data_IF_844449586981
#
_entry.id   IF_844449586981
#
_cell.length_a   1.000
_cell.length_b   1.000
_cell.length_c   1.000
_cell.angle_alpha   90.00
_cell.angle_beta   90.00
_cell.angle_gamma   90.00
#
_symmetry.space_group_name_H-M   'P 1'
#
loop_
_entity.id
_entity.type
_entity.pdbx_description
1 polymer ?
#
# COMPACT_ATOMS: atom_id res chain seq x y z
N UNK A 1 0.49 1.11 -26.57
CA UNK A 1 0.72 0.51 -26.14
C UNK A 1 0.42 1.16 -24.55
N UNK A 2 1.37 1.99 -23.84
CA UNK A 2 0.71 2.83 -23.01
C UNK A 2 -0.51 2.46 -21.74
N UNK A 3 -1.61 2.23 -22.25
CA UNK A 3 -2.54 2.14 -21.47
C UNK A 3 -3.34 0.80 -21.43
N UNK A 4 -2.40 0.55 -21.41
CA UNK A 4 -2.14 -1.51 -21.06
C UNK A 4 -1.37 -1.55 -20.12
N UNK A 5 -0.33 -1.30 -19.93
CA UNK A 5 0.77 -0.98 -18.44
C UNK A 5 0.01 -0.39 -17.41
N UNK A 6 -0.49 0.94 -17.60
CA UNK A 6 -0.77 1.78 -16.53
C UNK A 6 -1.28 1.05 -15.58
N UNK A 7 -2.08 0.00 -15.67
CA UNK A 7 -2.72 -0.71 -14.74
C UNK A 7 -1.97 -1.49 -13.71
N UNK A 8 -0.85 -2.35 -14.29
CA UNK A 8 0.47 -2.67 -13.55
C UNK A 8 0.94 -1.96 -12.83
N UNK A 9 1.55 -0.73 -13.40
CA UNK A 9 2.62 -0.27 -12.78
C UNK A 9 1.45 0.54 -11.77
N UNK A 10 0.78 1.25 -11.53
CA UNK A 10 -0.32 1.66 -10.89
C UNK A 10 -0.31 1.02 -9.63
N UNK A 11 -0.36 -0.19 -8.92
CA UNK A 11 -0.96 -1.47 -8.23
C UNK A 11 1.04 -1.34 -7.63
N UNK A 12 1.83 -1.25 -8.09
CA UNK A 12 2.97 -1.38 -7.79
C UNK A 12 3.47 -0.02 -7.06
N UNK A 13 4.08 0.69 -8.15
CA UNK A 13 3.99 1.92 -7.55
C UNK A 13 3.32 2.63 -6.37
N UNK A 14 2.22 2.41 -6.56
CA UNK A 14 1.62 3.01 -5.37
C UNK A 14 1.94 2.09 -3.46
N UNK A 15 1.80 0.69 -4.06
CA UNK A 15 2.50 -0.28 -2.97
C UNK A 15 4.08 0.15 -2.46
N UNK A 16 4.85 0.74 -3.17
CA UNK A 16 6.35 0.63 -3.53
C UNK A 16 6.28 2.49 -2.47
N UNK A 17 5.92 3.06 -3.26
CA UNK A 17 5.32 4.96 -2.66
C UNK A 17 5.16 4.63 -0.95
N UNK A 18 3.88 4.13 -0.77
CA UNK A 18 3.42 3.78 0.53
C UNK A 18 4.08 3.15 1.74
N UNK A 19 4.84 2.19 1.17
CA UNK A 19 6.18 1.74 1.87
C UNK A 19 7.32 2.82 2.45
N UNK A 20 7.79 3.36 1.44
CA UNK A 20 8.67 4.27 1.73
C UNK A 20 8.29 5.57 2.09
N UNK A 21 6.96 5.44 2.09
CA UNK A 21 6.19 6.58 3.20
C UNK A 21 6.47 6.70 4.63
N UNK A 22 6.00 4.92 4.62
CA UNK A 22 5.65 4.16 5.94
C UNK A 22 6.52 4.65 7.12
N UNK A 23 7.98 3.94 6.18
CA UNK A 23 9.23 3.91 6.66
C UNK A 23 9.70 5.21 6.86
N UNK A 24 9.70 5.96 6.11
CA UNK A 24 10.08 7.63 6.65
C UNK A 24 9.33 8.19 7.90
N UNK A 25 8.39 7.86 7.82
CA UNK A 25 7.25 8.47 8.76
C UNK A 25 7.69 7.67 10.65
N UNK A 26 8.19 6.74 9.80
CA UNK A 26 8.64 5.56 10.96
C UNK A 26 9.98 6.14 12.06
N UNK A 27 10.78 6.82 10.58
CA UNK A 27 12.32 7.28 10.89
C UNK A 27 12.23 8.93 11.71
N UNK A 28 11.43 9.61 11.14
CA UNK A 28 10.77 10.65 11.19
C UNK A 28 10.72 10.70 12.97
N UNK A 29 9.72 9.78 13.54
CA UNK A 29 8.67 9.50 14.66
C UNK A 29 9.84 8.91 15.72
N UNK A 30 11.21 8.72 15.54
CA UNK A 30 11.96 7.84 16.31
C UNK A 30 13.17 9.42 16.20
N UNK A 31 13.79 9.72 15.75
CA UNK A 31 14.24 11.42 15.26
C UNK A 31 13.43 12.42 16.29
N UNK A 32 12.21 12.87 16.08
CA UNK A 32 11.24 13.62 17.23
C UNK A 32 10.67 12.97 18.27
N UNK A 33 11.51 12.32 18.82
CA UNK A 33 10.91 11.42 19.95
C UNK A 33 9.60 11.28 19.91
N UNK A 34 8.80 11.16 19.60
CA UNK A 34 7.47 11.13 19.25
C UNK A 34 6.88 9.62 20.54
N UNK A 35 6.17 10.25 21.58
CA UNK A 35 5.34 9.32 22.66
C UNK A 35 4.99 7.81 21.72
N UNK A 36 4.88 6.62 22.26
CA UNK A 36 4.83 5.79 22.12
C UNK A 36 3.12 5.69 21.39
N UNK A 37 2.18 6.33 22.04
CA UNK A 37 0.94 6.46 22.10
C UNK A 37 0.66 7.23 20.37
N UNK A 38 1.86 8.14 20.10
CA UNK A 38 1.22 9.32 18.89
C UNK A 38 2.17 8.06 17.82
N UNK A 39 3.02 7.67 17.98
CA UNK A 39 4.28 6.85 17.20
C UNK A 39 2.98 6.22 16.22
N UNK A 40 2.60 4.85 17.33
CA UNK A 40 1.89 3.49 17.15
C UNK A 40 0.69 4.18 16.02
N UNK A 41 0.37 5.03 16.58
CA UNK A 41 -1.43 5.78 16.33
C UNK A 41 -1.09 6.15 14.43
N UNK A 42 -0.06 6.96 14.59
CA UNK A 42 0.16 7.72 13.18
C UNK A 42 0.49 6.40 12.26
N UNK A 43 1.19 5.77 12.40
CA UNK A 43 1.77 4.29 11.60
C UNK A 43 0.99 3.38 11.57
N UNK A 44 -0.50 3.30 11.87
CA UNK A 44 -1.50 2.66 12.14
C UNK A 44 -2.52 3.42 11.56
N UNK A 45 -2.63 4.82 11.51
CA UNK A 45 -3.52 5.66 10.58
C UNK A 45 -3.15 5.51 9.03
N UNK A 46 -1.31 5.50 8.76
CA UNK A 46 -0.74 5.44 7.45
C UNK A 46 -0.92 3.91 6.68
N UNK A 47 -0.97 3.05 7.85
CA UNK A 47 -1.28 1.30 7.63
C UNK A 47 -2.90 1.18 6.59
N UNK A 48 -3.64 2.15 7.83
CA UNK A 48 -5.11 1.70 7.28
C UNK A 48 -5.41 2.39 5.87
N UNK A 49 -4.56 3.98 5.80
CA UNK A 49 -4.85 4.57 4.67
C UNK A 49 -4.35 4.17 3.72
N UNK A 50 -3.14 3.06 3.69
CA UNK A 50 -2.44 2.34 2.31
C UNK A 50 -3.39 1.65 1.82
N UNK A 51 -4.22 0.83 2.69
CA UNK A 51 -5.21 -0.63 2.47
C UNK A 51 -6.44 0.24 1.68
N UNK A 52 -7.17 1.33 2.67
CA UNK A 52 -8.68 1.87 1.78
C UNK A 52 -7.61 2.45 0.56
N UNK A 53 -6.72 2.69 0.29
CA UNK A 53 -6.28 3.59 -1.27
C UNK A 53 -6.26 2.16 -1.69
N UNK A 54 -5.61 0.92 -2.00
CA UNK A 54 -5.59 -0.32 -2.55
C UNK A 54 -6.99 -0.99 -2.88
N UNK A 55 -7.56 -0.95 -1.43
CA UNK A 55 -8.84 -1.98 -2.33
C UNK A 55 -9.66 -0.97 -2.56
N UNK A 56 -9.64 0.71 -2.78
CA UNK A 56 -10.24 1.88 -3.69
C UNK A 56 -9.95 1.56 -5.23
N UNK A 57 -8.48 1.67 -5.04
CA UNK A 57 -8.23 1.35 -6.65
C UNK A 57 -8.73 -0.18 -7.49
N UNK A 58 -8.49 -1.26 -6.12
CA UNK A 58 -9.18 -2.31 -6.29
C UNK A 58 -10.34 -2.07 -7.06
N UNK A 59 -11.19 -1.96 -5.95
CA UNK A 59 -13.09 -1.50 -6.87
C UNK A 59 -13.04 -0.70 -7.76
N UNK A 60 -12.34 0.14 -7.79
CA UNK A 60 -12.50 1.04 -9.46
C UNK A 60 -12.16 0.39 -10.55
N UNK A 61 -11.14 -0.79 -10.68
CA UNK A 61 -10.91 -1.73 -11.65
C UNK A 61 -12.20 -2.44 -11.74
N UNK A 62 -12.60 -3.28 -10.41
CA UNK A 62 -13.84 -4.28 -11.30
C UNK A 62 -14.58 -3.44 -11.47
N UNK A 63 -15.21 -1.91 -11.03
CA UNK A 63 -16.35 -1.43 -11.35
C UNK A 63 -15.78 -1.05 -13.18
N UNK A 64 -14.72 -0.68 -13.55
CA UNK A 64 -14.42 -0.47 -15.17
C UNK A 64 -14.46 -1.59 -16.45
N UNK A 65 -14.82 -3.06 -15.15
CA UNK A 65 -14.90 -4.39 -16.10
C UNK A 65 -15.80 -4.70 -17.20
N UNK A 66 -15.56 -3.56 -17.91
CA UNK A 66 -16.62 -3.40 -18.79
C UNK A 66 -16.39 -3.51 -20.77
N UNK A 67 -14.79 -3.77 -20.70
CA UNK A 67 -14.22 -4.37 -21.94
C UNK A 67 -13.56 -6.06 -21.43
N UNK A 68 -13.84 -6.82 -22.92
CA UNK A 68 -12.70 -8.49 -22.65
C UNK A 68 -11.62 -8.54 -22.75
N UNK A 69 -10.48 -7.59 -22.47
CA UNK A 69 -9.02 -8.09 -22.28
C UNK A 69 -9.30 -9.10 -21.54
N UNK A 70 -9.22 -10.06 -21.60
CA UNK A 70 -9.60 -11.23 -20.67
C UNK A 70 -7.69 -11.34 -20.03
N UNK A 71 -6.48 -11.58 -20.25
CA UNK A 71 -5.78 -12.03 -19.44
C UNK A 71 -4.97 -10.51 -18.62
N UNK A 72 -5.12 -9.28 -19.71
CA UNK A 72 -3.90 -7.68 -18.66
C UNK A 72 -4.97 -7.83 -17.49
N UNK A 73 -6.07 -7.17 -17.79
CA UNK A 73 -6.57 -7.02 -16.41
C UNK A 73 -6.79 -8.19 -15.36
N UNK A 74 -7.21 -9.48 -15.27
CA UNK A 74 -6.88 -10.34 -14.72
C UNK A 74 -5.55 -10.33 -13.56
N UNK A 75 -4.18 -10.48 -14.77
CA UNK A 75 -3.09 -9.71 -13.62
C UNK A 75 -3.30 -8.65 -13.34
N UNK A 76 -3.44 -7.54 -13.44
CA UNK A 76 -4.14 -6.47 -12.40
C UNK A 76 -4.08 -6.56 -11.61
N UNK A 77 -5.57 -7.05 -11.51
CA UNK A 77 -5.93 -7.45 -10.37
C UNK A 77 -5.16 -8.70 -9.41
N UNK A 78 -5.10 -9.74 -9.84
CA UNK A 78 -4.00 -10.25 -9.08
C UNK A 78 -2.56 -9.47 -8.35
N UNK A 79 -2.15 -8.73 -9.05
CA UNK A 79 -1.16 -7.96 -8.99
C UNK A 79 -1.52 -6.53 -7.52
N UNK A 80 -2.81 -6.64 -7.69
CA UNK A 80 -3.22 -5.47 -6.29
C UNK A 80 -3.82 -6.66 -5.26
N UNK A 81 -4.01 -7.72 -5.39
CA UNK A 81 -4.40 -8.19 -4.23
C UNK A 81 -2.85 -8.68 -3.70
N UNK A 82 -2.27 -9.38 -4.80
CA UNK A 82 -0.63 -9.72 -3.99
C UNK A 82 -0.03 -8.31 -3.25
N UNK A 83 -0.01 -7.68 -4.45
CA UNK A 83 0.05 -6.22 -3.26
C UNK A 83 -0.91 -5.67 -1.91
N UNK A 84 -1.90 -6.32 -1.86
CA UNK A 84 -2.79 -5.83 -0.43
C UNK A 84 -2.08 -6.93 0.28
N UNK A 85 -1.78 -7.88 -0.02
CA UNK A 85 -1.27 -9.10 0.85
C UNK A 85 0.11 -8.89 1.47
N UNK A 86 0.71 -8.38 0.35
CA UNK A 86 2.45 -7.87 0.91
C UNK A 86 2.23 -6.45 1.95
N UNK A 87 1.43 -6.12 1.46
CA UNK A 87 1.19 -4.92 2.82
C UNK A 87 0.82 -5.38 3.80
N UNK A 88 -0.24 -6.21 4.23
CA UNK A 88 -0.74 -6.67 5.14
C UNK A 88 0.32 -7.33 6.04
N UNK A 89 1.19 -8.32 5.39
CA UNK A 89 2.68 -8.83 5.79
C UNK A 89 3.63 -8.39 6.21
N UNK A 90 4.01 -6.86 5.25
CA UNK A 90 5.46 -6.55 5.36
C UNK A 90 5.51 -5.08 6.32
N UNK A 91 3.79 -4.36 6.69
CA UNK A 91 3.53 -3.36 7.62
C UNK A 91 3.01 -4.25 8.85
N UNK A 92 2.86 -5.49 9.20
CA UNK A 92 2.83 -5.90 10.62
C UNK A 92 3.61 -5.74 11.01
N UNK A 93 5.17 -5.96 11.08
CA UNK A 93 6.13 -5.99 11.64
C UNK A 93 6.52 -4.34 12.14
N UNK A 94 6.40 -3.23 10.95
CA UNK A 94 6.44 -1.70 11.29
C UNK A 94 5.69 -1.25 12.45
N UNK A 95 4.09 -2.11 12.77
CA UNK A 95 3.59 -1.83 13.67
C UNK A 95 4.32 -2.15 15.21
N UNK A 96 4.95 -3.35 14.87
CA UNK A 96 5.71 -3.71 16.35
C UNK A 96 7.03 -3.33 16.42
N UNK A 97 8.16 -3.55 15.90
CA UNK A 97 9.14 -3.07 15.39
C UNK A 97 9.41 -1.26 15.46
N UNK A 98 8.63 -0.61 16.30
CA UNK A 98 9.21 0.69 16.89
C UNK A 98 10.38 0.35 17.57
N UNK A 99 11.15 -0.02 16.62
CA UNK A 99 12.98 -0.44 17.40
C UNK A 99 13.69 0.86 17.16
N UNK A 100 12.86 2.10 17.80
CA UNK A 100 13.65 3.35 18.33
C UNK A 100 14.92 2.76 19.49
N UNK A 101 15.61 2.21 18.96
CA UNK A 101 16.62 1.61 19.85
C UNK A 101 17.39 3.24 20.42
#
# INVERSE_FOLDING_TARGET
MTRIIAPFLIGFTLWSAAFVGLYAVQGLGCHWGWGPGLHRGVLTAGYLLTLAIIGWVIHWQFARRSDPSTMVQRVGVMLSICALIASAVIFAPSLYASLCI
#
